data_IF_115544572060
#
_entry.id   IF_115544572060
#
_cell.length_a   1.000
_cell.length_b   1.000
_cell.length_c   1.000
_cell.angle_alpha   90.00
_cell.angle_beta   90.00
_cell.angle_gamma   90.00
#
_symmetry.space_group_name_H-M   'P 1'
#
loop_
_entity.id
_entity.type
_entity.pdbx_description
1 polymer ?
#
# COMPACT_ATOMS: atom_id res chain seq x y z
N UNK A 1 -9.65 19.65 17.33
CA UNK A 1 -10.69 18.64 17.63
C UNK A 1 -11.89 18.94 18.15
N UNK A 2 -12.73 18.12 17.93
CA UNK A 2 -13.90 18.25 18.24
C UNK A 2 -14.35 18.13 20.10
N UNK A 3 -14.88 19.19 20.92
CA UNK A 3 -15.44 18.52 22.26
C UNK A 3 -15.79 17.86 22.61
N UNK A 4 -16.12 16.36 21.97
CA UNK A 4 -17.55 15.53 22.21
C UNK A 4 -16.59 14.28 22.94
N UNK A 5 -17.87 13.57 23.58
CA UNK A 5 -17.44 12.25 23.95
C UNK A 5 -17.93 10.96 23.12
N UNK A 6 -17.27 9.88 23.13
CA UNK A 6 -17.80 8.70 22.44
C UNK A 6 -19.46 8.48 22.21
N UNK A 7 -20.05 8.38 21.70
CA UNK A 7 -21.74 8.69 21.48
C UNK A 7 -22.32 9.16 21.76
N UNK A 8 -21.72 10.81 21.52
CA UNK A 8 -22.91 11.62 21.69
C UNK A 8 -23.49 12.22 20.10
N UNK A 9 -23.28 11.74 18.80
CA UNK A 9 -24.15 11.68 18.05
C UNK A 9 -25.53 10.85 18.37
N UNK A 10 -25.54 9.82 19.03
CA UNK A 10 -26.32 8.93 18.77
C UNK A 10 -28.05 9.55 19.30
N UNK A 11 -28.10 10.35 20.44
CA UNK A 11 -28.99 11.51 21.01
C UNK A 11 -29.58 12.24 19.81
N UNK A 12 -28.48 12.90 18.79
CA UNK A 12 -29.04 14.04 17.66
C UNK A 12 -29.90 13.28 16.44
N UNK A 13 -29.36 12.15 16.31
CA UNK A 13 -30.12 11.36 15.18
C UNK A 13 -31.33 10.52 15.56
N UNK A 14 -32.60 10.50 14.63
CA UNK A 14 -34.11 9.13 15.00
C UNK A 14 -33.18 8.12 15.25
N UNK A 15 -34.12 7.18 15.90
CA UNK A 15 -33.36 5.87 17.00
C UNK A 15 -33.77 4.64 15.34
N UNK A 16 -34.41 5.28 14.95
CA UNK A 16 -34.76 4.37 12.94
C UNK A 16 -34.73 5.59 12.29
N UNK A 17 -34.83 4.69 10.81
CA UNK A 17 -34.73 5.44 9.95
C UNK A 17 -35.66 6.17 9.40
N UNK A 18 -35.66 6.72 8.64
CA UNK A 18 -37.14 7.43 8.00
C UNK A 18 -38.00 6.73 7.17
N UNK A 19 -39.39 6.23 6.96
CA UNK A 19 -40.18 5.76 6.57
C UNK A 19 -40.58 6.56 5.13
N UNK A 20 -40.28 7.36 5.23
CA UNK A 20 -40.65 8.37 4.37
C UNK A 20 -39.52 9.48 3.76
N UNK A 21 -39.36 9.62 2.40
CA UNK A 21 -38.26 10.46 2.53
C UNK A 21 -38.12 12.21 2.79
N UNK A 22 -36.95 12.20 3.41
CA UNK A 22 -36.65 13.86 4.22
C UNK A 22 -36.46 15.04 2.70
N UNK A 23 -36.77 16.03 2.89
CA UNK A 23 -36.47 17.40 2.20
C UNK A 23 -35.04 16.97 2.26
N UNK A 24 -34.52 17.45 0.65
CA UNK A 24 -33.05 17.44 1.11
C UNK A 24 -32.38 19.10 1.81
N UNK A 25 -32.95 19.85 1.75
CA UNK A 25 -32.59 21.03 2.37
C UNK A 25 -32.87 20.69 4.08
N UNK A 26 -33.76 19.85 4.33
CA UNK A 26 -33.74 18.75 6.18
C UNK A 26 -32.36 18.20 6.53
N UNK A 27 -31.53 17.45 5.30
CA UNK A 27 -30.47 16.40 5.47
C UNK A 27 -29.13 17.49 5.78
N UNK A 28 -29.37 18.31 4.88
CA UNK A 28 -28.54 19.69 4.65
C UNK A 28 -27.95 20.73 5.79
N UNK A 29 -29.13 20.46 6.28
CA UNK A 29 -29.50 21.52 7.80
C UNK A 29 -28.41 20.85 8.54
N UNK A 30 -28.61 19.59 8.81
CA UNK A 30 -27.91 18.44 9.64
C UNK A 30 -26.47 18.25 9.46
N UNK A 31 -25.83 19.03 8.49
CA UNK A 31 -24.90 18.73 8.18
C UNK A 31 -23.91 19.86 9.17
N UNK A 32 -24.21 20.62 9.22
CA UNK A 32 -23.82 21.81 10.53
C UNK A 32 -24.45 21.48 11.88
N UNK A 33 -25.30 21.24 11.94
CA UNK A 33 -26.14 20.91 13.07
C UNK A 33 -25.37 20.01 14.35
N UNK A 34 -25.20 18.54 12.98
CA UNK A 34 -25.24 17.10 13.71
C UNK A 34 -23.77 16.74 13.34
N UNK A 35 -22.95 16.80 11.65
CA UNK A 35 -21.79 15.82 11.63
C UNK A 35 -20.88 17.28 11.91
N UNK A 36 -20.54 18.01 11.64
CA UNK A 36 -19.85 19.01 11.96
C UNK A 36 -19.26 19.21 13.59
N UNK A 37 -20.39 19.05 14.44
CA UNK A 37 -20.10 19.15 15.70
C UNK A 37 -18.94 18.18 16.26
N UNK A 38 -18.65 16.84 15.99
CA UNK A 38 -17.91 16.29 16.05
C UNK A 38 -16.72 16.08 15.05
N UNK A 39 -16.67 16.79 14.00
CA UNK A 39 -15.85 16.49 12.65
C UNK A 39 -14.31 17.54 12.94
N UNK A 40 -13.43 16.12 13.39
CA UNK A 40 -11.98 16.76 13.46
C UNK A 40 -11.65 17.14 12.13
N UNK A 41 -11.17 18.50 12.04
CA UNK A 41 -11.14 19.42 11.05
C UNK A 41 -9.88 19.10 10.44
N UNK A 42 -9.05 17.74 9.37
CA UNK A 42 -8.20 17.43 8.88
C UNK A 42 -7.98 18.77 8.27
N UNK A 43 -8.21 19.31 7.02
CA UNK A 43 -7.85 20.92 6.52
C UNK A 43 -7.56 21.12 7.01
N UNK A 44 -7.61 22.33 8.37
CA UNK A 44 -6.91 22.85 9.20
C UNK A 44 -6.16 23.06 9.39
N UNK A 45 -5.29 24.80 8.63
CA UNK A 45 -3.67 25.09 8.78
C UNK A 45 -3.59 24.72 10.24
N UNK A 46 -4.09 24.43 10.99
CA UNK A 46 -3.57 24.28 12.59
C UNK A 46 -3.59 22.71 12.75
N UNK A 47 -4.25 22.03 11.96
CA UNK A 47 -3.99 20.31 12.18
C UNK A 47 -2.81 19.84 12.01
N UNK A 48 -1.82 19.61 13.74
CA UNK A 48 -0.54 19.09 13.39
C UNK A 48 -0.19 17.76 13.67
N UNK A 49 -1.39 16.42 13.82
CA UNK A 49 -1.14 15.00 14.70
C UNK A 49 -1.03 14.65 12.96
N UNK A 50 -0.77 13.53 13.32
CA UNK A 50 -0.28 12.28 12.39
C UNK A 50 0.43 12.92 11.21
N UNK A 51 0.42 12.00 9.88
CA UNK A 51 1.01 12.61 8.06
C UNK A 51 -0.71 13.54 7.86
N UNK A 52 -0.65 14.45 7.04
CA UNK A 52 -1.62 15.21 6.71
C UNK A 52 -2.48 14.26 5.53
N UNK A 53 -3.80 14.55 5.23
CA UNK A 53 -4.55 13.97 4.55
C UNK A 53 -4.95 15.03 3.72
N UNK A 54 -4.83 14.80 1.85
CA UNK A 54 -4.68 15.95 1.17
C UNK A 54 -6.21 15.93 0.70
N UNK A 55 -6.40 17.14 0.28
CA UNK A 55 -7.55 17.27 -0.32
C UNK A 55 -7.19 19.05 -1.52
N UNK A 56 -7.70 18.63 -2.51
CA UNK A 56 -8.12 19.92 -3.58
C UNK A 56 -9.05 19.78 -4.55
N UNK A 57 -9.68 20.99 -4.53
CA UNK A 57 -11.02 21.52 -5.73
C UNK A 57 -10.90 20.44 -6.73
N UNK A 58 -9.87 20.23 -7.31
CA UNK A 58 -9.93 19.24 -8.50
C UNK A 58 -10.16 17.92 -8.21
N UNK A 59 -9.57 17.44 -7.12
CA UNK A 59 -9.64 15.88 -6.30
C UNK A 59 -11.66 15.78 -6.08
N UNK A 60 -11.95 16.84 -5.54
CA UNK A 60 -13.33 16.84 -5.07
C UNK A 60 -14.67 16.56 -6.41
N UNK A 61 -14.03 17.56 -7.43
CA UNK A 61 -14.62 17.55 -8.67
C UNK A 61 -14.53 16.09 -9.65
N UNK A 62 -13.21 15.79 -9.46
CA UNK A 62 -13.08 14.35 -9.87
C UNK A 62 -13.70 13.07 -9.23
N UNK A 63 -14.13 12.98 -8.19
CA UNK A 63 -14.69 12.42 -6.81
C UNK A 63 -16.01 12.39 -7.60
N UNK A 64 -16.99 13.59 -7.87
CA UNK A 64 -17.67 14.02 -7.69
C UNK A 64 -18.67 13.07 -9.19
N UNK A 65 -17.61 13.20 -10.36
CA UNK A 65 -17.87 12.46 -11.51
C UNK A 65 -17.42 10.83 -11.66
N UNK A 66 -16.41 10.91 -10.80
CA UNK A 66 -16.64 9.23 -10.84
C UNK A 66 -17.29 8.98 -9.84
N UNK A 67 -18.28 9.39 -8.78
CA UNK A 67 -19.44 9.16 -8.53
C UNK A 67 -20.46 9.32 -9.37
N UNK A 68 -20.57 9.85 -9.92
CA UNK A 68 -21.34 10.13 -11.13
C UNK A 68 -21.75 8.52 -12.13
N UNK A 69 -20.37 8.60 -12.66
CA UNK A 69 -20.40 7.64 -13.16
C UNK A 69 -20.16 5.93 -12.63
N UNK A 70 -20.07 5.78 -11.71
CA UNK A 70 -20.15 4.95 -10.40
C UNK A 70 -20.26 3.35 -11.53
N UNK A 71 -18.96 3.25 -12.29
CA UNK A 71 -18.52 1.98 -12.65
C UNK A 71 -17.51 1.41 -12.08
N UNK A 72 -17.84 0.08 -11.96
CA UNK A 72 -17.09 -1.17 -11.52
C UNK A 72 -16.03 -1.89 -12.43
N UNK A 73 -14.56 -1.49 -12.14
CA UNK A 73 -13.44 -2.16 -12.92
C UNK A 73 -12.92 -3.37 -12.78
N UNK A 74 -13.43 -4.42 -12.12
CA UNK A 74 -13.04 -5.85 -11.74
C UNK A 74 -12.86 -6.43 -13.32
N UNK A 75 -12.70 -6.17 -14.37
CA UNK A 75 -12.22 -6.84 -15.41
C UNK A 75 -11.95 -5.77 -16.60
N UNK A 76 -11.65 -6.34 -17.76
CA UNK A 76 -11.13 -4.85 -18.55
C UNK A 76 -12.93 -4.71 -19.24
N UNK A 77 -13.58 -5.45 -19.39
CA UNK A 77 -14.44 -5.57 -20.36
C UNK A 77 -15.75 -4.79 -19.69
N UNK A 78 -15.61 -4.88 -17.92
CA UNK A 78 -16.80 -4.50 -17.14
C UNK A 78 -16.29 -2.65 -17.09
N UNK A 79 -15.57 -2.07 -17.56
CA UNK A 79 -15.09 -0.61 -17.76
C UNK A 79 -14.06 -0.30 -18.39
N UNK A 80 -13.61 -0.50 -19.58
CA UNK A 80 -12.31 -0.82 -20.45
C UNK A 80 -11.79 0.88 -19.91
N UNK A 81 -12.51 2.13 -20.08
CA UNK A 81 -11.74 3.38 -19.65
C UNK A 81 -11.51 3.39 -17.94
N UNK A 82 -12.03 3.14 -17.12
CA UNK A 82 -11.73 2.25 -15.68
C UNK A 82 -10.09 1.94 -15.46
N UNK A 83 -9.33 0.89 -16.18
CA UNK A 83 -8.91 0.22 -16.13
C UNK A 83 -7.07 1.00 -17.20
N UNK A 84 -8.01 1.25 -18.25
CA UNK A 84 -6.81 2.01 -18.93
C UNK A 84 -6.37 3.53 -18.50
N UNK A 85 -7.34 4.67 -18.27
CA UNK A 85 -6.85 5.48 -17.77
C UNK A 85 -6.35 5.17 -15.87
N UNK A 86 -6.40 4.10 -15.51
CA UNK A 86 -5.62 3.82 -14.53
C UNK A 86 -4.18 3.31 -14.25
N UNK A 87 -3.78 2.71 -15.35
CA UNK A 87 -2.61 2.37 -16.22
C UNK A 87 -1.81 3.79 -16.46
N UNK A 88 -2.45 4.60 -17.53
CA UNK A 88 -1.95 5.81 -17.91
C UNK A 88 -1.25 6.74 -16.65
N UNK A 89 -2.48 6.94 -15.74
CA UNK A 89 -2.24 7.67 -14.56
C UNK A 89 -1.08 7.20 -13.56
N UNK A 90 -0.55 5.95 -13.36
CA UNK A 90 0.38 5.63 -12.92
C UNK A 90 1.60 5.20 -13.38
N UNK A 91 1.59 5.13 -14.93
CA UNK A 91 2.78 5.29 -15.26
C UNK A 91 3.20 6.97 -15.63
N UNK A 92 2.37 7.70 -15.30
CA UNK A 92 2.74 9.54 -15.27
C UNK A 92 2.86 9.76 -13.57
N UNK A 93 2.15 9.41 -13.06
CA UNK A 93 2.69 9.32 -11.99
C UNK A 93 4.12 8.69 -11.56
N UNK A 94 4.64 7.50 -11.82
CA UNK A 94 5.76 6.58 -11.73
C UNK A 94 6.68 7.95 -12.21
N UNK A 95 6.53 8.25 -13.60
CA UNK A 95 7.51 8.99 -14.28
C UNK A 95 7.78 10.36 -13.40
N UNK A 96 6.68 11.05 -12.76
CA UNK A 96 6.77 12.40 -11.76
C UNK A 96 7.63 11.60 -10.70
N UNK A 97 7.66 10.76 -9.91
CA UNK A 97 8.60 10.34 -9.09
C UNK A 97 9.31 9.81 -9.13
N UNK A 98 10.28 9.70 -10.68
CA UNK A 98 11.51 8.95 -10.71
C UNK A 98 11.59 7.40 -10.24
N UNK A 99 10.60 6.64 -10.81
CA UNK A 99 10.79 5.37 -10.37
C UNK A 99 11.19 4.49 -11.51
N UNK A 100 11.88 3.87 -10.96
CA UNK A 100 12.60 2.73 -12.36
C UNK A 100 11.84 2.11 -13.47
N UNK A 101 11.55 2.52 -14.99
CA UNK A 101 10.86 2.26 -16.23
C UNK A 101 10.55 0.61 -15.75
N UNK A 102 11.43 -0.26 -15.05
CA UNK A 102 10.57 -1.44 -14.86
C UNK A 102 9.43 -1.74 -14.05
N UNK A 103 9.04 -0.54 -13.61
CA UNK A 103 7.81 -0.77 -12.50
C UNK A 103 6.65 0.01 -13.81
N UNK A 104 6.98 0.29 -14.81
CA UNK A 104 5.88 1.33 -15.61
C UNK A 104 5.49 0.08 -16.46
N UNK A 105 4.22 0.18 -16.42
CA UNK A 105 3.47 -0.67 -17.79
C UNK A 105 4.14 -0.21 -19.34
N UNK A 106 3.83 1.04 -19.68
CA UNK A 106 4.58 1.98 -20.80
C UNK A 106 6.10 0.59 -20.98
N UNK A 107 7.39 0.37 -20.18
CA UNK A 107 8.00 -0.29 -20.40
C UNK A 107 7.94 -1.73 -21.47
N UNK A 108 6.89 -1.76 -21.46
CA UNK A 108 6.40 -3.26 -21.98
C UNK A 108 6.95 -4.50 -21.53
N UNK A 109 7.35 -4.48 -20.08
CA UNK A 109 7.77 -5.86 -19.29
C UNK A 109 6.48 -6.00 -18.50
N UNK A 110 7.00 -6.75 -17.96
CA UNK A 110 5.55 -7.61 -16.79
C UNK A 110 5.60 -6.27 -15.67
N UNK A 111 6.12 -5.14 -15.80
CA UNK A 111 5.74 -4.44 -14.35
C UNK A 111 4.54 -3.11 -14.52
N UNK A 112 3.93 -2.95 -13.65
CA UNK A 112 2.80 -1.58 -13.57
C UNK A 112 2.76 -1.56 -12.36
N UNK A 113 1.35 -0.28 -12.16
CA UNK A 113 1.20 0.35 -10.88
C UNK A 113 -0.52 -0.46 -10.75
N UNK A 114 -0.86 0.17 -9.85
CA UNK A 114 -2.11 -0.53 -9.34
C UNK A 114 -2.93 1.18 -8.53
N UNK A 115 -4.01 1.31 -8.25
CA UNK A 115 -4.87 1.79 -7.43
C UNK A 115 -5.29 0.93 -6.16
N UNK A 116 -4.97 1.26 -4.91
CA UNK A 116 -5.56 0.83 -3.59
C UNK A 116 -6.03 1.84 -2.55
N UNK A 117 -6.67 1.24 -1.92
CA UNK A 117 -7.30 2.27 -1.08
C UNK A 117 -6.31 2.78 0.13
N UNK A 118 -5.36 1.94 0.46
CA UNK A 118 -4.48 2.48 1.26
C UNK A 118 -2.78 2.08 1.09
N UNK A 119 -1.88 2.69 2.16
CA UNK A 119 -0.70 1.76 2.25
C UNK A 119 -1.08 0.29 2.97
N UNK A 120 -1.55 0.77 3.65
CA UNK A 120 -1.57 -0.93 4.76
C UNK A 120 -2.10 -2.31 4.09
N UNK A 121 -3.11 -1.86 2.53
CA UNK A 121 -3.05 -2.78 1.69
C UNK A 121 -2.16 -3.22 1.08
N UNK A 122 -1.81 -2.27 0.43
CA UNK A 122 -0.51 -2.66 -0.30
C UNK A 122 0.50 -2.98 -0.07
N UNK A 123 0.96 -2.88 1.48
CA UNK A 123 1.96 -3.61 2.00
C UNK A 123 1.23 -4.86 2.05
N UNK A 124 -0.17 -5.44 2.14
CA UNK A 124 -0.75 -6.44 2.92
C UNK A 124 -0.68 -7.74 1.07
N UNK A 125 -0.76 -6.70 0.42
CA UNK A 125 -0.94 -7.12 -1.14
C UNK A 125 0.27 -7.84 -1.74
N UNK A 126 2.07 -6.80 -1.46
CA UNK A 126 2.97 -6.84 -1.44
C UNK A 126 3.68 -8.18 -0.56
N UNK A 127 3.07 -8.38 0.73
CA UNK A 127 3.28 -9.52 1.67
C UNK A 127 3.06 -10.88 0.56
N UNK A 128 1.46 -10.68 0.12
CA UNK A 128 0.89 -11.84 -0.14
C UNK A 128 1.96 -12.44 -1.54
N UNK A 129 2.12 -11.53 -2.34
CA UNK A 129 2.40 -11.62 -3.06
C UNK A 129 3.74 -12.56 -3.29
N UNK A 130 4.62 -11.65 -2.39
CA UNK A 130 6.23 -12.30 -1.60
C UNK A 130 5.96 -13.79 -1.15
N UNK A 131 4.92 -14.00 -0.47
CA UNK A 131 4.24 -15.46 0.46
C UNK A 131 3.99 -15.86 -0.93
N UNK A 132 3.28 -16.15 -2.00
CA UNK A 132 3.06 -17.28 -3.20
C UNK A 132 4.32 -17.22 -3.58
N UNK A 133 5.65 -16.29 -3.99
CA UNK A 133 6.79 -16.67 -4.69
C UNK A 133 7.48 -17.46 -4.09
N UNK A 134 7.71 -17.28 -2.68
CA UNK A 134 8.72 -18.00 -1.83
C UNK A 134 8.11 -19.30 -1.32
N UNK A 135 6.65 -19.66 -1.84
CA UNK A 135 5.82 -21.05 -1.36
C UNK A 135 5.97 -21.83 -2.66
N UNK A 136 6.10 -21.27 -3.56
CA UNK A 136 6.50 -21.96 -4.92
C UNK A 136 8.07 -22.41 -4.69
N UNK A 137 8.80 -21.56 -4.66
CA UNK A 137 10.48 -21.86 -4.44
C UNK A 137 10.38 -22.80 -3.06
N UNK A 138 10.20 -22.56 -2.35
CA UNK A 138 10.46 -23.89 -1.01
C UNK A 138 9.83 -24.88 -1.81
N UNK A 139 8.51 -25.49 -2.13
CA UNK A 139 8.17 -26.33 -3.22
C UNK A 139 8.60 -27.22 -4.06
N UNK A 140 9.45 -26.38 -4.93
CA UNK A 140 10.49 -26.79 -6.13
C UNK A 140 11.49 -27.56 -4.49
N UNK A 141 12.30 -26.86 -4.32
CA UNK A 141 13.40 -27.36 -3.18
C UNK A 141 13.17 -28.23 -2.40
N UNK A 142 11.89 -28.77 -2.24
CA UNK A 142 11.84 -29.87 -0.99
C UNK A 142 10.08 -30.04 -1.30
N UNK A 143 10.11 -30.94 -2.43
CA UNK A 143 8.60 -31.39 -3.04
C UNK A 143 8.10 -32.34 -1.92
N UNK A 144 8.41 -33.11 -1.10
CA UNK A 144 7.78 -33.21 0.00
C UNK A 144 7.56 -32.46 1.23
N UNK A 145 7.82 -31.23 1.85
CA UNK A 145 7.33 -30.40 2.37
C UNK A 145 5.45 -30.23 2.06
N UNK A 146 4.74 -30.48 3.02
CA UNK A 146 3.32 -29.39 2.76
C UNK A 146 3.44 -28.52 3.32
N UNK A 147 2.44 -27.47 2.78
CA UNK A 147 2.19 -26.09 2.34
C UNK A 147 2.27 -25.74 4.41
N UNK A 148 1.93 -26.44 5.03
CA UNK A 148 1.58 -25.37 6.50
C UNK A 148 2.99 -25.75 6.96
N UNK A 149 3.85 -26.52 6.58
CA UNK A 149 5.59 -27.00 7.02
C UNK A 149 5.98 -25.81 6.32
N UNK A 150 5.75 -25.37 5.27
CA UNK A 150 6.27 -24.26 4.60
C UNK A 150 6.31 -22.86 5.08
N UNK A 151 4.81 -22.71 5.31
CA UNK A 151 4.27 -21.35 5.86
C UNK A 151 4.16 -21.56 7.16
N UNK A 152 5.15 -21.94 8.03
CA UNK A 152 5.37 -22.48 9.36
C UNK A 152 6.85 -21.85 9.87
N UNK A 153 8.01 -21.83 8.65
CA UNK A 153 8.77 -21.48 8.62
C UNK A 153 9.15 -19.78 7.87
N UNK A 154 8.53 -19.65 6.93
CA UNK A 154 8.47 -18.35 6.85
C UNK A 154 8.48 -17.15 7.60
N UNK A 155 9.69 -16.29 7.31
CA UNK A 155 9.87 -15.41 8.34
C UNK A 155 9.84 -14.12 7.76
N UNK A 156 9.40 -12.64 7.44
CA UNK A 156 9.78 -11.55 7.07
C UNK A 156 10.44 -10.48 8.62
N UNK A 157 11.10 -9.10 7.85
CA UNK A 157 11.34 -8.48 8.44
C UNK A 157 11.30 -6.87 7.97
N UNK A 158 11.46 -5.82 9.18
CA UNK A 158 10.79 -4.87 9.22
C UNK A 158 11.52 -3.86 9.89
N UNK A 159 12.08 -2.64 9.85
CA UNK A 159 12.71 -1.41 11.05
C UNK A 159 11.21 -1.66 12.25
N UNK A 160 11.75 -1.72 13.67
CA UNK A 160 11.06 -1.32 14.73
C UNK A 160 9.88 -0.17 14.72
N UNK A 161 10.57 0.91 13.90
CA UNK A 161 9.78 2.21 13.70
C UNK A 161 8.70 2.03 12.48
N UNK A 162 8.91 0.86 11.91
CA UNK A 162 7.75 0.27 10.68
C UNK A 162 6.49 1.18 11.02
N UNK A 163 5.60 1.31 10.42
CA UNK A 163 4.02 1.44 10.47
C UNK A 163 3.42 -0.04 11.06
N UNK A 164 2.21 0.04 11.74
CA UNK A 164 1.70 -0.56 12.85
C UNK A 164 0.56 -1.85 10.98
N UNK A 165 0.81 -1.15 10.00
CA UNK A 165 0.27 -2.10 8.97
C UNK A 165 1.22 -2.77 8.84
N UNK A 166 2.51 -2.82 9.09
CA UNK A 166 3.18 -3.89 8.39
C UNK A 166 3.42 -5.07 9.33
N UNK A 167 2.96 -5.08 10.57
CA UNK A 167 2.93 -5.88 11.82
C UNK A 167 1.19 -6.32 11.63
N UNK A 168 0.82 -6.01 11.35
CA UNK A 168 -1.12 -6.02 10.63
C UNK A 168 -1.10 -7.11 9.56
N UNK A 169 0.03 -6.74 8.62
CA UNK A 169 0.23 -7.47 7.16
C UNK A 169 0.71 -9.06 7.66
N UNK A 170 1.77 -9.40 8.49
CA UNK A 170 1.79 -10.00 9.26
C UNK A 170 1.22 -11.22 9.95
N UNK A 171 0.15 -10.76 10.39
CA UNK A 171 -0.81 -11.06 11.07
C UNK A 171 -1.61 -11.62 10.23
N UNK A 172 -2.68 -10.89 9.31
CA UNK A 172 -3.34 -11.22 8.12
C UNK A 172 -2.67 -12.31 7.38
N UNK A 173 -1.88 -12.33 7.24
CA UNK A 173 -0.93 -13.41 6.04
C UNK A 173 -0.42 -14.39 7.00
N UNK A 174 -0.34 -14.67 7.91
CA UNK A 174 -0.16 -15.80 8.84
C UNK A 174 1.12 -16.33 9.15
N UNK A 175 2.00 -14.93 8.74
CA UNK A 175 3.55 -15.42 8.41
C UNK A 175 3.69 -14.76 9.83
N UNK A 176 5.73 -14.71 10.18
CA UNK A 176 6.25 -13.98 11.26
C UNK A 176 6.37 -13.18 10.59
N UNK A 177 6.83 -12.11 11.53
CA UNK A 177 6.99 -10.81 11.24
C UNK A 177 8.51 -10.28 12.57
N UNK A 178 9.72 -10.39 12.03
CA UNK A 178 10.77 -9.90 13.01
C UNK A 178 10.56 -7.91 12.63
N UNK A 179 10.33 -7.16 13.85
CA UNK A 179 11.02 -5.89 14.13
C UNK A 179 12.13 -5.38 14.54
N UNK A 180 13.35 -4.96 13.24
CA UNK A 180 14.63 -5.41 13.35
C UNK A 180 14.89 -3.54 14.04
N UNK A 181 16.73 -3.68 15.19
CA UNK A 181 16.29 -2.99 15.65
C UNK A 181 17.23 -1.97 14.42
N UNK A 182 16.80 -0.51 14.67
CA UNK A 182 17.23 0.54 13.49
C UNK A 182 18.40 1.12 14.36
N UNK A 183 19.59 1.54 14.04
CA UNK A 183 20.57 2.48 13.80
C UNK A 183 20.55 3.67 14.69
N UNK A 184 21.43 4.76 15.43
CA UNK A 184 21.32 5.99 16.21
C UNK A 184 20.41 6.98 15.06
N UNK A 185 20.26 7.05 13.94
CA UNK A 185 19.52 7.55 13.20
C UNK A 185 18.11 7.00 12.77
N UNK A 186 17.62 5.85 13.33
CA UNK A 186 16.30 5.55 13.56
C UNK A 186 16.54 4.59 11.89
N UNK A 187 17.31 4.34 11.36
CA UNK A 187 17.21 3.80 10.46
C UNK A 187 17.54 2.34 10.36
N UNK A 188 16.97 1.52 9.17
CA UNK A 188 17.26 0.28 9.31
C UNK A 188 18.82 0.15 8.32
N UNK A 189 19.57 -0.42 8.66
CA UNK A 189 20.19 -1.07 8.07
C UNK A 189 20.60 -2.43 7.55
N UNK A 190 21.70 -2.50 6.33
CA UNK A 190 21.83 -3.89 5.80
C UNK A 190 22.53 -4.82 6.66
N UNK A 191 23.56 -4.43 7.65
CA UNK A 191 23.91 -5.22 8.66
C UNK A 191 23.09 -5.88 9.42
N UNK A 192 22.44 -5.01 9.91
CA UNK A 192 21.37 -6.00 10.95
C UNK A 192 20.19 -6.75 10.59
N UNK A 193 19.82 -6.55 9.23
CA UNK A 193 19.34 -7.28 8.31
C UNK A 193 19.89 -8.94 7.91
N UNK A 194 21.30 -8.74 7.91
CA UNK A 194 21.88 -9.81 7.03
C UNK A 194 22.38 -10.36 8.67
N UNK A 195 22.43 -9.51 9.55
CA UNK A 195 22.84 -10.88 10.87
C UNK A 195 21.28 -11.57 11.14
N UNK A 196 19.99 -10.56 10.95
CA UNK A 196 18.59 -11.16 11.60
C UNK A 196 18.56 -12.64 10.51
N UNK A 197 18.88 -12.53 9.20
CA UNK A 197 18.56 -13.45 7.97
C UNK A 197 19.64 -14.80 8.23
N UNK A 198 21.16 -14.40 8.62
CA UNK A 198 21.80 -15.64 8.92
C UNK A 198 21.29 -16.65 10.39
N UNK A 199 20.78 -15.70 11.33
CA UNK A 199 20.15 -15.96 12.65
C UNK A 199 19.17 -17.38 12.35
N UNK A 200 18.05 -16.71 11.35
CA UNK A 200 16.76 -17.26 11.02
C UNK A 200 17.07 -18.36 9.97
N UNK A 201 17.93 -18.83 9.31
CA UNK A 201 18.01 -19.69 8.27
C UNK A 201 19.21 -20.50 9.16
N UNK A 202 19.67 -20.15 9.92
CA UNK A 202 20.44 -21.48 10.90
C UNK A 202 19.53 -22.31 11.76
N UNK A 203 18.25 -21.58 12.52
CA UNK A 203 17.26 -22.04 12.85
C UNK A 203 16.27 -22.39 12.04
N UNK A 204 16.38 -22.82 10.44
CA UNK A 204 15.77 -23.38 9.68
C UNK A 204 14.37 -22.54 9.31
N UNK A 205 14.49 -21.55 9.78
CA UNK A 205 13.27 -20.77 8.97
C UNK A 205 13.48 -20.44 7.73
N UNK A 206 12.73 -19.70 7.02
CA UNK A 206 12.70 -18.96 5.72
C UNK A 206 12.44 -17.63 5.24
N UNK A 207 13.67 -16.94 5.23
CA UNK A 207 13.70 -15.79 4.81
C UNK A 207 12.48 -15.18 3.81
N UNK A 208 11.69 -14.65 3.40
CA UNK A 208 11.16 -14.12 2.28
C UNK A 208 10.69 -12.75 1.86
N UNK A 209 10.59 -11.90 2.96
CA UNK A 209 9.89 -11.02 2.91
C UNK A 209 10.38 -9.63 3.97
N UNK A 210 10.89 -8.16 2.95
CA UNK A 210 11.64 -7.17 4.28
C UNK A 210 10.75 -5.59 3.50
N UNK A 211 10.32 -4.78 4.51
CA UNK A 211 10.11 -3.81 4.37
C UNK A 211 10.72 -2.64 4.65
N UNK A 212 11.04 -2.23 3.28
CA UNK A 212 12.13 -0.74 3.82
C UNK A 212 11.21 0.28 3.91
N UNK A 213 11.16 1.13 5.24
CA UNK A 213 10.21 2.63 5.12
C UNK A 213 10.94 4.16 4.59
N UNK A 214 10.87 4.27 3.92
CA UNK A 214 11.13 6.05 3.50
C UNK A 214 10.10 6.62 4.19
N UNK A 215 10.18 7.45 5.23
CA UNK A 215 9.67 8.36 5.81
C UNK A 215 8.68 7.61 6.90
N UNK A 216 9.26 7.04 7.91
CA UNK A 216 9.08 6.51 9.13
C UNK A 216 8.02 7.23 10.36
N UNK A 217 6.84 6.80 10.61
CA UNK A 217 5.66 7.48 11.27
C UNK A 217 6.48 8.29 12.59
N UNK A 218 6.79 7.84 13.23
CA UNK A 218 6.96 8.52 14.54
C UNK A 218 7.84 10.00 14.30
N UNK A 219 9.31 10.15 13.34
CA UNK A 219 10.18 10.81 12.95
C UNK A 219 10.71 11.45 11.40
N UNK A 220 9.67 10.65 10.76
CA UNK A 220 10.07 10.61 9.11
C UNK A 220 11.29 10.54 8.88
N UNK A 221 11.68 9.23 9.44
CA UNK A 221 13.77 8.79 9.61
C UNK A 221 13.19 7.62 8.19
N UNK A 222 14.50 7.67 7.45
CA UNK A 222 14.55 6.80 6.12
C UNK A 222 15.62 5.57 6.01
N UNK A 223 15.06 4.48 6.03
CA UNK A 223 15.83 2.84 6.34
C UNK A 223 16.96 3.25 4.89
N UNK A 224 18.38 2.43 4.58
CA UNK A 224 19.02 2.56 4.38
C UNK A 224 18.99 1.84 3.14
N UNK A 225 17.97 2.06 2.11
CA UNK A 225 17.44 1.54 0.90
C UNK A 225 18.50 0.68 -0.01
N UNK A 226 19.63 1.66 -0.15
CA UNK A 226 20.56 0.74 -1.32
C UNK A 226 21.41 -0.61 -0.36
N UNK A 227 22.00 -0.32 0.88
CA UNK A 227 22.19 -1.24 2.08
C UNK A 227 21.04 -2.50 1.55
N UNK A 228 19.75 -2.55 2.07
CA UNK A 228 18.57 -3.31 2.27
C UNK A 228 18.58 -4.06 0.97
N UNK A 229 18.38 -3.33 -0.04
CA UNK A 229 18.77 -3.42 -1.37
C UNK A 229 19.29 -4.72 -1.37
N UNK A 230 20.86 -4.69 -1.51
CA UNK A 230 22.26 -5.19 -1.90
C UNK A 230 21.70 -6.82 -1.32
N UNK A 231 21.47 -6.87 0.26
CA UNK A 231 21.06 -8.00 1.20
C UNK A 231 19.71 -8.96 0.77
N UNK A 232 18.79 -8.02 0.25
CA UNK A 232 17.50 -8.25 -0.56
C UNK A 232 17.92 -9.53 -1.14
N UNK A 233 18.90 -8.96 -2.40
CA UNK A 233 18.85 -9.58 -4.20
C UNK A 233 20.01 -10.88 -3.71
N UNK A 234 20.91 -10.72 -2.78
CA UNK A 234 21.93 -11.88 -2.29
C UNK A 234 21.11 -12.98 -1.72
N UNK A 235 20.38 -12.82 -0.79
CA UNK A 235 19.43 -13.64 -0.30
C UNK A 235 17.52 -14.10 -0.96
N UNK A 236 17.21 -13.61 -2.14
CA UNK A 236 16.19 -13.80 -2.83
C UNK A 236 15.17 -13.73 -2.03
N UNK A 237 15.34 -12.46 -1.34
CA UNK A 237 13.82 -12.20 -0.28
C UNK A 237 13.02 -10.63 -1.41
N UNK A 238 11.94 -10.96 -1.07
CA UNK A 238 11.08 -9.61 -1.49
C UNK A 238 11.31 -8.26 -0.91
N UNK A 239 11.53 -7.36 -1.56
CA UNK A 239 12.01 -6.31 -1.16
C UNK A 239 10.98 -5.08 -0.90
N UNK A 240 9.73 -4.53 -0.45
CA UNK A 240 8.57 -3.90 -0.39
C UNK A 240 8.86 -2.71 0.17
N UNK A 241 9.02 -1.71 -0.27
CA UNK A 241 8.73 0.12 0.22
C UNK A 241 7.56 0.62 0.32
N UNK A 242 7.55 0.71 1.94
CA UNK A 242 6.74 2.18 2.43
C UNK A 242 7.26 3.05 2.60
N UNK A 243 6.48 3.68 1.05
CA UNK A 243 7.28 5.26 1.34
C UNK A 243 5.60 6.18 1.41
N UNK A 244 4.31 5.94 2.17
CA UNK A 244 3.76 6.38 2.27
C UNK A 244 3.21 8.05 2.12
N UNK A 245 3.89 8.62 2.99
CA UNK A 245 4.16 9.81 3.26
C UNK A 245 5.14 10.52 2.13
N UNK A 246 6.25 9.89 2.69
CA UNK A 246 7.32 10.66 2.02
C UNK A 246 7.78 10.90 0.12
N UNK A 247 6.95 9.79 -0.05
CA UNK A 247 6.79 9.45 -1.84
C UNK A 247 6.22 10.60 -2.21
N UNK A 248 5.54 11.58 -1.75
CA UNK A 248 5.26 12.36 -2.77
C UNK A 248 6.05 13.46 -2.92
N UNK A 249 7.05 13.55 -2.03
CA UNK A 249 8.57 14.35 -1.96
C UNK A 249 9.52 13.98 -3.25
N UNK A 250 8.75 12.79 -3.70
CA UNK A 250 10.14 12.64 -5.06
C UNK A 250 9.62 12.73 -6.56
N UNK A 251 8.27 13.76 -6.27
CA UNK A 251 8.52 14.74 -7.60
C UNK A 251 9.18 15.79 -7.68
N UNK A 252 9.98 16.05 -6.42
CA UNK A 252 10.87 16.89 -6.25
C UNK A 252 12.21 16.38 -6.19
N UNK A 253 13.04 16.34 -7.94
CA UNK A 253 14.55 15.69 -8.01
C UNK A 253 15.83 15.85 -7.10
N UNK A 254 15.29 16.65 -6.12
CA UNK A 254 15.95 17.05 -5.13
C UNK A 254 15.99 16.48 -3.65
N UNK A 255 14.60 15.46 -3.77
CA UNK A 255 14.83 14.36 -2.51
C UNK A 255 15.27 13.33 -3.29
N UNK A 256 15.06 12.71 -4.67
CA UNK A 256 15.43 11.35 -5.16
C UNK A 256 16.61 11.00 -4.39
N UNK A 257 17.43 11.34 -3.90
CA UNK A 257 18.53 10.66 -3.51
C UNK A 257 18.57 9.90 -2.34
N UNK A 258 17.13 10.37 -1.64
CA UNK A 258 16.42 9.22 -0.30
C UNK A 258 15.92 8.35 -1.10
N UNK A 259 15.90 7.87 -1.99
CA UNK A 259 15.40 6.91 -2.62
C UNK A 259 16.66 5.70 -3.66
N UNK A 260 17.92 6.29 -3.50
CA UNK A 260 19.16 5.40 -3.70
C UNK A 260 18.52 4.02 -3.48
N UNK A 261 18.66 2.97 -4.39
CA UNK A 261 18.56 1.71 -4.08
C UNK A 261 17.25 1.54 -4.40
N UNK A 262 16.25 2.45 -4.86
CA UNK A 262 15.30 1.55 -5.31
C UNK A 262 14.92 0.65 -6.59
N UNK A 263 15.59 0.77 -7.41
CA UNK A 263 15.74 -0.74 -8.28
C UNK A 263 15.89 -1.70 -8.23
N UNK A 264 16.17 -2.32 -6.93
CA UNK A 264 16.58 -3.40 -6.30
C UNK A 264 15.02 -3.77 -5.58
N UNK A 265 14.14 -3.26 -5.32
CA UNK A 265 12.74 -3.45 -4.45
C UNK A 265 11.75 -3.83 -5.80
N UNK A 266 11.20 -4.74 -5.14
CA UNK A 266 10.29 -5.74 -6.24
C UNK A 266 8.78 -4.99 -5.60
N UNK A 267 8.20 -4.35 -5.06
CA UNK A 267 7.01 -3.29 -5.14
C UNK A 267 7.61 -1.95 -4.29
N UNK A 268 6.78 -0.76 -4.44
CA UNK A 268 7.08 0.46 -4.04
C UNK A 268 5.41 0.91 -3.69
N UNK A 269 4.65 1.50 -2.64
CA UNK A 269 3.70 2.30 -2.37
C UNK A 269 3.80 3.70 -1.68
N UNK A 270 3.22 4.39 -2.03
CA UNK A 270 3.12 5.65 -1.72
C UNK A 270 1.55 6.41 -1.51
N UNK A 271 1.71 6.83 -0.80
CA UNK A 271 -0.15 7.88 -0.89
C UNK A 271 -0.19 9.14 -1.44
N UNK A 272 -1.06 9.38 -2.68
CA UNK A 272 -1.30 10.38 -3.06
C UNK A 272 -2.23 11.31 -2.25
N UNK A 273 -3.37 10.61 -1.45
CA UNK A 273 -4.01 10.89 -0.28
C UNK A 273 -3.29 11.45 1.23
N UNK A 274 -2.37 11.78 1.09
CA UNK A 274 -1.09 11.83 2.21
C UNK A 274 -0.99 13.52 1.98
N UNK A 275 0.01 13.69 0.72
CA UNK A 275 0.56 14.92 0.78
C UNK A 275 0.64 15.05 -1.09
N UNK A 276 -0.24 14.96 -1.69
CA UNK A 276 -0.28 14.88 -3.21
C UNK A 276 -1.91 15.88 -3.34
N UNK A 277 -2.60 16.06 -2.84
CA UNK A 277 -3.78 17.05 -2.77
C UNK A 277 -4.70 15.78 -3.77
N UNK A 278 -4.57 14.98 -3.86
CA UNK A 278 -5.76 13.66 -3.94
C UNK A 278 -6.82 13.31 -2.46
N UNK A 279 -8.02 12.88 -2.64
CA UNK A 279 -8.93 12.82 -1.68
C UNK A 279 -8.57 11.40 -1.46
N UNK A 280 -8.54 10.99 -0.35
CA UNK A 280 -8.89 9.70 0.51
C UNK A 280 -9.93 9.37 0.20
N UNK A 281 -9.81 8.16 -0.43
CA UNK A 281 -8.97 7.05 -1.18
C UNK A 281 -8.25 7.34 -1.69
N UNK A 282 -6.79 6.92 -2.09
CA UNK A 282 -5.94 6.66 -3.17
C UNK A 282 -4.48 6.49 -2.81
N UNK A 283 -4.11 4.81 -2.79
CA UNK A 283 -2.64 4.63 -2.16
C UNK A 283 -2.54 4.11 -3.60
N UNK A 284 -1.04 5.11 -4.33
CA UNK A 284 -0.79 4.03 -5.70
C UNK A 284 0.40 2.84 -4.84
N UNK A 285 0.29 2.17 -5.97
CA UNK A 285 1.51 0.64 -5.53
C UNK A 285 1.79 0.19 -6.90
N UNK A 286 3.34 0.38 -7.20
CA UNK A 286 3.94 -0.45 -8.42
C UNK A 286 4.52 -1.86 -7.97
N UNK A 287 4.45 -2.93 -8.53
CA UNK A 287 5.12 -3.89 -9.00
C UNK A 287 6.06 -4.59 -10.16
N UNK A 288 7.21 -4.88 -9.69
CA UNK A 288 7.76 -5.33 -10.66
C UNK A 288 7.64 -6.26 -11.53
N UNK A 289 6.93 -7.26 -10.94
CA UNK A 289 6.42 -8.89 -11.21
C UNK A 289 5.05 -9.02 -10.80
N UNK A 290 3.83 -8.08 -11.04
CA UNK A 290 2.34 -8.52 -10.70
C UNK A 290 2.15 -9.69 -10.87
N UNK A 291 2.60 -11.16 -11.71
CA UNK A 291 2.31 -12.11 -11.71
C UNK A 291 2.16 -13.12 -10.15
N UNK A 292 2.92 -12.53 -9.53
CA UNK A 292 3.23 -13.35 -8.06
C UNK A 292 1.60 -12.89 -7.21
N UNK A 293 1.54 -11.63 -7.56
CA UNK A 293 -0.07 -11.31 -6.88
C UNK A 293 -0.50 -11.70 -7.37
N UNK A 294 -1.09 -11.75 -9.00
CA UNK A 294 -2.14 -12.65 -9.73
C UNK A 294 -2.41 -14.14 -8.96
N UNK A 295 -1.20 -14.82 -8.99
CA UNK A 295 -1.43 -16.05 -8.45
C UNK A 295 -1.65 -16.39 -6.99
N UNK A 296 -0.88 -15.42 -6.39
CA UNK A 296 -1.48 -15.32 -4.91
C UNK A 296 -3.29 -15.22 -4.97
N UNK A 297 -3.69 -14.56 -5.66
CA UNK A 297 -5.34 -14.16 -5.98
C UNK A 297 -6.08 -14.51 -6.72
N UNK A 298 -5.58 -15.51 -7.61
CA UNK A 298 -6.61 -16.22 -8.71
C UNK A 298 -7.64 -17.05 -8.38
N UNK A 299 -8.85 -16.79 -8.65
CA UNK A 299 -9.51 -17.55 -8.61
C UNK A 299 -10.55 -17.68 -10.07
N UNK A 300 -10.67 -18.45 -10.90
CA UNK A 300 -11.37 -18.37 -11.86
C UNK A 300 -12.64 -18.73 -12.40
N UNK A 301 -13.33 -18.47 -11.47
CA UNK A 301 -14.90 -19.04 -11.87
C UNK A 301 -15.57 -18.50 -12.99
N UNK A 302 -16.28 -19.72 -13.20
CA UNK A 302 -16.97 -19.43 -15.06
C UNK A 302 -17.70 -17.55 -15.47
N UNK A 303 -18.45 -17.00 -14.31
CA UNK A 303 -18.73 -15.88 -14.47
C UNK A 303 -18.24 -14.78 -14.77
N UNK A 304 -17.11 -14.47 -14.64
CA UNK A 304 -15.60 -13.73 -15.03
C UNK A 304 -14.65 -14.00 -15.89
N UNK A 305 -15.35 -15.04 -17.17
CA UNK A 305 -14.23 -15.17 -17.95
C UNK A 305 -14.76 -14.44 -19.01
N UNK A 306 -13.67 -14.18 -20.42
CA UNK A 306 -13.91 -13.18 -21.48
C UNK A 306 -12.73 -13.41 -21.95
N UNK A 307 -12.85 -13.37 -23.78
CA UNK A 307 -11.95 -13.71 -24.38
C UNK A 307 -10.19 -12.67 -24.47
N UNK A 308 -9.86 -11.49 -23.67
CA UNK A 308 -8.96 -10.96 -23.24
C UNK A 308 -8.71 -11.28 -21.56
N UNK A 309 -9.09 -12.11 -21.22
CA UNK A 309 -8.79 -12.14 -19.77
C UNK A 309 -7.21 -12.38 -19.66
N UNK A 310 -6.57 -11.74 -18.67
CA UNK A 310 -4.62 -11.48 -18.54
C UNK A 310 -4.54 -11.13 -19.18
N UNK A 311 -4.74 -10.11 -20.39
CA UNK A 311 -4.23 -9.51 -20.90
C UNK A 311 -3.88 -8.18 -20.13
N UNK A 312 -2.60 -7.61 -20.22
CA UNK A 312 -2.76 -6.30 -19.62
C UNK A 312 -2.50 -5.09 -20.76
N UNK A 313 -2.85 -3.75 -21.05
CA UNK A 313 -2.90 -2.76 -21.52
C UNK A 313 -1.56 -2.07 -22.27
#
# INVERSE_FOLDING_TARGET
VPSVKPGYLRPLVPEQAPEKPEPWTAVMADIEQVVMSGVTHWHSPRFHAYFPTANSYPAIVADMLSGAIACIGFSWIASPACTELEVVMLDWLGQMLGIPEEFLARSGGEGGGVIQGTASEATLVALLGAKSKAMHRAKEQHPDWTDVEILSKLVGYCNKQAHSSVERAGLLGGVKLRSLKPDNKRSLRGETLQEAIKEDIKNGLIPFFAVATLGTTSTCAFDNLDEIGDVCQESDIWLHIDAAYAGSSFICPEYRYLMKGIEKADSFNFNPHKWLLVNFDCSAMWLKQPRWIVDAFNVDPLYLKYDQQGSAP
#
